data_IF_717249546519
#
_entry.id   IF_717249546519
#
_cell.length_a   1.000
_cell.length_b   1.000
_cell.length_c   1.000
_cell.angle_alpha   90.00
_cell.angle_beta   90.00
_cell.angle_gamma   90.00
#
_symmetry.space_group_name_H-M   'P 1'
#
loop_
_entity.id
_entity.type
_entity.pdbx_description
1 polymer ?
#
# COMPACT_ATOMS: atom_id res chain seq x y z
N UNK A 1 6.19 -4.68 -24.27
CA UNK A 1 6.30 -4.86 -23.08
C UNK A 1 7.03 -6.40 -22.60
N UNK A 2 7.94 -6.17 -21.94
CA UNK A 2 8.91 -7.51 -21.40
C UNK A 2 8.10 -8.57 -21.29
N UNK A 3 7.68 -9.83 -21.66
CA UNK A 3 7.48 -10.91 -21.84
C UNK A 3 7.96 -11.64 -20.11
N UNK A 4 8.99 -11.16 -19.93
CA UNK A 4 9.35 -12.33 -18.46
C UNK A 4 8.37 -11.39 -17.42
N UNK A 5 8.24 -9.91 -17.42
CA UNK A 5 7.71 -8.98 -16.86
C UNK A 5 6.29 -9.46 -16.42
N UNK A 6 5.82 -9.91 -17.85
CA UNK A 6 4.12 -9.98 -17.64
C UNK A 6 4.00 -11.39 -16.69
N UNK A 7 5.22 -12.75 -16.90
CA UNK A 7 4.76 -13.79 -16.47
C UNK A 7 4.86 -13.54 -14.98
N UNK A 8 6.17 -12.66 -14.64
CA UNK A 8 5.96 -12.67 -13.58
C UNK A 8 4.81 -12.06 -12.44
N UNK A 9 4.08 -10.82 -12.98
CA UNK A 9 3.07 -10.61 -12.73
C UNK A 9 2.13 -10.97 -12.54
N UNK A 10 1.72 -12.27 -13.57
CA UNK A 10 0.56 -13.03 -13.81
C UNK A 10 0.89 -14.49 -12.53
N UNK A 11 1.82 -14.35 -12.31
CA UNK A 11 2.39 -15.68 -11.27
C UNK A 11 1.95 -15.00 -9.92
N UNK A 12 2.43 -13.83 -9.56
CA UNK A 12 2.21 -13.15 -8.53
C UNK A 12 0.47 -12.42 -8.22
N UNK A 13 -0.29 -12.53 -9.35
CA UNK A 13 -1.26 -12.04 -9.00
C UNK A 13 -2.32 -12.37 -8.08
N UNK A 14 -2.49 -13.41 -7.47
CA UNK A 14 -2.83 -13.89 -6.42
C UNK A 14 -2.49 -13.85 -4.95
N UNK A 15 -0.72 -13.50 -4.73
CA UNK A 15 -0.48 -12.48 -3.64
C UNK A 15 -0.72 -11.28 -3.43
N UNK A 16 -0.56 -10.92 -4.66
CA UNK A 16 -0.77 -8.88 -4.92
C UNK A 16 -2.69 -8.91 -4.48
N UNK A 17 -3.03 -9.50 -5.21
CA UNK A 17 -4.94 -9.84 -4.52
C UNK A 17 -4.81 -9.97 -3.01
N UNK A 18 -4.31 -10.35 -2.35
CA UNK A 18 -4.17 -11.22 -0.80
C UNK A 18 -3.52 -9.99 0.10
N UNK A 19 -2.56 -9.44 -0.28
CA UNK A 19 -1.73 -8.72 0.33
C UNK A 19 -2.66 -7.03 0.02
N UNK A 20 -3.66 -6.56 -1.22
CA UNK A 20 -4.35 -6.04 -1.35
C UNK A 20 -5.66 -5.94 -0.31
N UNK A 21 -6.17 -7.29 0.03
CA UNK A 21 -7.44 -7.43 0.71
C UNK A 21 -6.84 -6.99 2.52
N UNK A 22 -5.47 -7.45 2.66
CA UNK A 22 -4.91 -7.53 3.97
C UNK A 22 -4.91 -5.86 4.25
N UNK A 23 -4.68 -4.65 3.30
CA UNK A 23 -4.68 -3.49 3.20
C UNK A 23 -5.87 -3.25 3.36
N UNK A 24 -6.77 -3.49 2.53
CA UNK A 24 -8.20 -2.57 2.55
C UNK A 24 -9.09 -3.14 3.59
N UNK A 25 -8.77 -4.63 4.59
CA UNK A 25 -9.09 -4.76 5.57
C UNK A 25 -9.22 -3.87 7.17
N UNK A 26 -8.70 -2.99 6.63
CA UNK A 26 -8.34 -2.02 7.55
C UNK A 26 -8.59 -0.57 7.46
N UNK A 27 -9.27 0.43 8.28
CA UNK A 27 -10.30 1.72 8.39
C UNK A 27 -8.73 2.16 8.54
N UNK A 28 -8.26 3.14 7.40
CA UNK A 28 -7.34 4.06 7.62
C UNK A 28 -8.06 5.25 6.82
N UNK A 29 -8.53 5.79 7.63
CA UNK A 29 -9.26 7.48 7.06
C UNK A 29 -8.22 8.18 7.72
N UNK A 30 -8.05 9.10 7.07
CA UNK A 30 -7.20 10.39 7.38
C UNK A 30 -7.01 10.66 8.98
N UNK A 31 -7.85 10.77 9.20
CA UNK A 31 -7.97 11.68 11.14
C UNK A 31 -8.13 9.92 12.09
N UNK A 32 -7.99 8.95 11.36
CA UNK A 32 -7.77 7.74 12.01
C UNK A 32 -6.38 7.20 12.28
N UNK A 33 -5.27 7.85 13.25
CA UNK A 33 -4.04 7.74 13.12
C UNK A 33 -3.56 6.64 13.22
N UNK A 34 -4.51 5.61 13.99
CA UNK A 34 -4.11 4.20 14.10
C UNK A 34 -3.89 3.07 13.23
N UNK A 35 -5.18 3.18 12.32
CA UNK A 35 -5.00 2.66 10.94
C UNK A 35 -4.65 3.41 9.91
N UNK A 36 -3.97 4.67 10.06
CA UNK A 36 -3.09 5.42 9.14
C UNK A 36 -1.68 4.01 9.47
N UNK A 37 -1.38 4.50 10.92
CA UNK A 37 -0.38 3.99 11.41
C UNK A 37 0.34 2.01 11.05
N UNK A 38 -0.94 1.50 11.27
CA UNK A 38 -1.16 0.15 11.15
C UNK A 38 -0.32 -0.07 9.56
N UNK A 39 -1.33 0.57 8.69
CA UNK A 39 -0.97 0.42 7.17
C UNK A 39 0.71 1.07 7.02
N UNK A 40 1.42 1.98 7.74
CA UNK A 40 2.56 2.33 7.92
C UNK A 40 3.58 1.40 8.17
N UNK A 41 3.34 0.64 9.82
CA UNK A 41 4.00 -0.80 9.73
C UNK A 41 3.76 -1.70 9.16
N UNK A 42 3.06 -1.86 8.35
CA UNK A 42 3.07 -3.24 7.01
C UNK A 42 4.16 -2.49 6.13
N UNK A 43 3.51 -1.63 5.36
CA UNK A 43 4.74 -1.11 4.25
C UNK A 43 6.16 -0.94 4.87
N UNK A 44 6.53 -0.38 5.83
CA UNK A 44 8.02 0.05 6.47
C UNK A 44 8.43 -1.65 6.42
N UNK A 45 7.52 -3.02 7.09
CA UNK A 45 8.35 -4.17 6.82
C UNK A 45 8.27 -4.59 5.69
N UNK A 46 7.53 -4.31 4.40
CA UNK A 46 7.62 -4.47 3.46
C UNK A 46 8.59 -3.75 2.52
N UNK A 47 8.70 -2.66 2.88
CA UNK A 47 10.25 -1.80 2.47
C UNK A 47 11.66 -2.37 2.99
N UNK A 48 11.60 -2.95 4.22
CA UNK A 48 13.04 -3.12 4.92
C UNK A 48 13.34 -4.34 3.98
N UNK A 49 11.97 -5.92 4.33
CA UNK A 49 12.16 -7.09 3.47
C UNK A 49 13.10 -6.65 1.69
N UNK A 50 12.75 -6.04 1.14
CA UNK A 50 13.13 -5.12 -0.16
C UNK A 50 14.43 -4.81 0.08
N UNK A 51 14.87 -4.35 1.28
CA UNK A 51 16.39 -3.90 1.25
C UNK A 51 16.29 -2.60 1.05
N UNK A 52 15.20 -1.69 1.62
CA UNK A 52 15.27 -0.35 1.67
C UNK A 52 15.82 0.28 3.14
N UNK A 53 15.96 1.38 3.31
CA UNK A 53 16.60 1.81 4.82
C UNK A 53 15.43 2.69 4.76
N UNK A 54 14.50 2.65 6.07
CA UNK A 54 13.04 3.30 6.03
C UNK A 54 13.76 4.00 7.30
N UNK A 55 12.81 5.59 6.91
CA UNK A 55 12.76 6.08 7.93
C UNK A 55 11.37 6.54 8.24
N UNK A 56 11.06 6.00 9.84
CA UNK A 56 9.89 6.78 10.28
C UNK A 56 9.88 8.30 10.50
N UNK A 57 8.41 8.90 9.97
CA UNK A 57 8.48 10.06 10.32
C UNK A 57 7.06 10.51 11.21
N UNK A 58 7.24 10.64 12.99
CA UNK A 58 6.01 10.35 13.64
C UNK A 58 5.23 12.12 13.06
N UNK A 59 3.77 11.85 13.53
CA UNK A 59 2.99 12.77 13.05
C UNK A 59 2.02 12.86 14.97
N UNK A 60 1.39 13.94 15.12
CA UNK A 60 0.89 14.56 16.55
C UNK A 60 -0.40 13.91 15.92
N UNK A 61 -1.54 14.18 15.22
CA UNK A 61 -2.75 14.12 15.04
C UNK A 61 -2.66 13.16 13.62
N UNK A 62 -2.08 13.16 12.87
CA UNK A 62 -2.39 12.41 11.48
C UNK A 62 -1.45 10.93 11.51
N UNK A 63 -2.12 10.36 10.80
CA UNK A 63 -0.96 9.14 10.64
C UNK A 63 0.51 9.36 10.00
N UNK A 64 1.68 8.47 10.43
CA UNK A 64 2.77 8.69 10.57
C UNK A 64 3.04 8.92 8.79
N UNK A 65 4.14 9.52 8.41
CA UNK A 65 5.08 9.02 7.31
C UNK A 65 5.88 8.16 6.91
N UNK A 66 6.56 8.03 5.89
CA UNK A 66 8.05 6.85 6.19
C UNK A 66 8.62 7.28 4.35
N UNK A 67 9.68 7.10 5.10
CA UNK A 67 10.42 7.25 4.06
C UNK A 67 11.84 6.39 3.66
N UNK A 68 11.64 5.53 2.81
CA UNK A 68 12.17 4.73 1.81
C UNK A 68 13.86 5.08 1.22
N UNK A 69 15.13 4.80 1.94
CA UNK A 69 15.97 5.02 1.01
C UNK A 69 16.35 3.33 -0.01
N UNK A 70 16.59 3.40 -0.94
CA UNK A 70 17.64 2.41 -1.46
C UNK A 70 18.66 2.50 -2.50
N UNK A 71 19.82 2.49 -2.40
CA UNK A 71 20.98 2.95 -3.44
C UNK A 71 20.84 1.66 -4.74
N UNK A 72 20.85 2.53 -6.00
CA UNK A 72 20.88 1.48 -7.14
C UNK A 72 21.77 1.28 -8.00
N UNK A 73 22.05 0.94 -9.31
CA UNK A 73 23.53 1.05 -9.66
C UNK A 73 23.70 2.00 -10.89
N UNK A 74 22.53 2.83 -11.10
CA UNK A 74 22.47 4.33 -12.23
C UNK A 74 22.68 5.30 -11.28
N UNK A 75 23.20 6.04 -12.20
CA UNK A 75 23.05 7.49 -11.62
C UNK A 75 21.78 8.25 -11.69
N UNK A 76 20.74 8.12 -11.74
CA UNK A 76 19.34 8.74 -12.23
C UNK A 76 19.06 8.31 -10.53
N UNK A 77 17.99 9.25 -10.00
CA UNK A 77 17.10 9.54 -8.74
C UNK A 77 15.99 9.44 -9.44
N UNK A 78 15.01 8.63 -8.70
CA UNK A 78 13.51 8.21 -8.85
C UNK A 78 12.89 8.49 -7.54
N UNK A 79 11.74 9.42 -7.67
CA UNK A 79 11.17 9.09 -6.16
C UNK A 79 9.93 9.03 -7.03
N UNK A 80 9.35 7.75 -5.82
CA UNK A 80 7.68 7.63 -5.61
C UNK A 80 7.31 8.10 -4.68
N UNK A 81 5.61 8.53 -4.72
CA UNK A 81 5.01 9.02 -3.71
C UNK A 81 3.71 8.16 -3.82
N UNK A 82 3.01 8.17 -2.58
CA UNK A 82 1.91 7.66 -2.06
C UNK A 82 1.37 7.87 -0.90
N UNK A 83 -0.15 8.05 -0.54
CA UNK A 83 -0.60 7.86 0.56
C UNK A 83 -1.55 6.84 1.89
N UNK A 84 -1.22 6.24 2.53
CA UNK A 84 -2.04 5.13 3.24
C UNK A 84 -3.17 5.76 3.89
N UNK A 85 -3.46 6.92 4.24
CA UNK A 85 -4.68 7.03 4.38
C UNK A 85 -5.83 6.80 3.26
N UNK A 86 -7.22 6.88 3.65
CA UNK A 86 -8.02 7.06 2.76
C UNK A 86 -9.48 7.89 3.11
N UNK A 87 -10.26 8.25 2.67
CA UNK A 87 -11.67 9.32 2.61
C UNK A 87 -12.28 8.52 3.62
N UNK A 88 -12.76 7.34 3.89
CA UNK A 88 -13.91 6.70 4.83
C UNK A 88 -13.65 6.73 5.84
N UNK A 89 -14.67 6.92 6.63
CA UNK A 89 -14.83 6.69 8.28
C UNK A 89 -14.76 5.32 8.42
N UNK A 90 -14.26 5.27 10.29
CA UNK A 90 -14.19 3.84 11.37
C UNK A 90 -15.46 2.93 10.19
N UNK A 91 -15.34 1.78 10.49
CA UNK A 91 -16.25 0.57 10.17
C UNK A 91 -16.60 0.26 8.90
N UNK A 92 -15.97 1.12 7.85
CA UNK A 92 -16.27 0.91 6.12
C UNK A 92 -15.73 -0.11 5.83
N UNK A 93 -14.20 -0.54 6.19
CA UNK A 93 -13.75 -1.85 5.64
C UNK A 93 -14.29 -2.78 5.85
N UNK A 94 -15.42 -2.99 7.23
CA UNK A 94 -16.04 -4.22 7.81
C UNK A 94 -17.43 -3.80 7.07
N UNK A 95 -17.86 -3.02 6.11
CA UNK A 95 -19.61 -3.27 5.93
C UNK A 95 -18.99 -3.18 4.51
N UNK A 96 -18.43 -2.91 3.96
CA UNK A 96 -17.72 -3.11 2.80
C UNK A 96 -16.35 -3.86 2.47
N UNK A 97 -16.19 -5.30 2.62
CA UNK A 97 -14.87 -5.99 2.42
C UNK A 97 -14.79 -5.81 1.31
N UNK A 98 -13.20 -5.91 0.72
CA UNK A 98 -13.01 -6.08 -0.82
C UNK A 98 -13.55 -7.54 -1.78
N UNK A 99 -14.15 -7.07 -2.44
CA UNK A 99 -14.79 -8.29 -3.66
C UNK A 99 -14.29 -8.37 -4.76
N UNK A 100 -14.29 -9.40 -5.97
CA UNK A 100 -14.20 -9.18 -7.18
C UNK A 100 -15.08 -9.04 -7.74
N UNK A 101 -15.80 -8.50 -8.63
CA UNK A 101 -16.76 -8.10 -9.20
C UNK A 101 -16.45 -8.06 -11.03
N UNK A 102 -16.78 -9.48 -11.19
CA UNK A 102 -15.70 -9.56 -12.70
C UNK A 102 -14.19 -9.07 -13.11
N UNK A 103 -14.45 -8.08 -13.66
CA UNK A 103 -13.15 -7.78 -14.06
C UNK A 103 -12.47 -6.16 -12.73
N UNK A 104 -13.38 -6.10 -11.94
CA UNK A 104 -13.88 -5.30 -11.17
C UNK A 104 -13.43 -5.28 -9.22
N UNK A 105 -12.15 -4.96 -8.79
CA UNK A 105 -11.99 -4.65 -7.35
C UNK A 105 -12.50 -3.96 -6.63
N UNK A 106 -14.04 -3.88 -5.90
CA UNK A 106 -14.35 -3.39 -4.95
C UNK A 106 -13.99 -3.17 -3.69
N UNK A 107 -13.99 -1.91 -3.08
CA UNK A 107 -13.46 -2.32 -1.47
C UNK A 107 -12.88 -0.42 -1.16
N UNK A 108 -12.97 -0.10 -0.02
CA UNK A 108 -12.54 0.88 0.46
C UNK A 108 -11.24 1.03 0.23
N UNK A 109 -10.45 1.90 -0.32
CA UNK A 109 -8.76 2.19 -1.11
C UNK A 109 -8.34 1.54 -1.66
N UNK A 110 -9.20 0.62 -2.75
CA UNK A 110 -8.44 -0.55 -3.68
C UNK A 110 -7.97 -0.02 -4.68
N UNK A 111 -8.58 1.66 -5.26
CA UNK A 111 -8.04 2.31 -5.91
C UNK A 111 -7.36 3.87 -5.50
N UNK A 112 -7.68 4.09 -4.85
CA UNK A 112 -7.05 5.12 -3.95
C UNK A 112 -6.89 4.97 -2.51
N UNK A 113 -5.63 4.69 -2.08
CA UNK A 113 -4.21 4.51 -2.66
C UNK A 113 -4.05 2.93 -2.76
N UNK A 114 -4.77 1.91 -2.24
CA UNK A 114 -3.64 0.64 -1.36
C UNK A 114 -3.12 -0.20 -3.13
N UNK A 115 -3.76 -0.06 -3.66
CA UNK A 115 -3.12 -0.71 -4.78
C UNK A 115 -1.65 0.47 -5.42
N UNK A 116 -1.94 0.95 -5.52
CA UNK A 116 -0.99 2.14 -5.72
C UNK A 116 0.48 1.87 -4.84
N UNK A 117 -0.09 1.58 -3.42
CA UNK A 117 1.24 1.40 -3.04
C UNK A 117 1.66 0.02 -2.66
N UNK A 118 0.86 -0.49 -3.21
CA UNK A 118 1.74 -2.45 -3.78
C UNK A 118 2.32 -2.31 -5.18
N UNK A 119 1.90 -1.78 -5.87
CA UNK A 119 2.71 -2.13 -7.26
C UNK A 119 3.96 -0.51 -7.50
N UNK A 120 3.48 0.03 -6.84
CA UNK A 120 5.06 1.02 -6.69
C UNK A 120 6.30 0.58 -6.08
#
# INVERSE_FOLDING_TARGET
MNAQILSYLHDHLDDYLADLRTLTSVDSGTLLKPGVDWVQDWMQARLEELGFAVERLPQERLGDNLLGRRAGRGGKRVLLLGHADTVFPAGTAAARPMRIDGSKILGPGTCDMKAGLLAG
#
